data_IF_222978645494
#
_entry.id   IF_222978645494
#
_cell.length_a   1.000
_cell.length_b   1.000
_cell.length_c   1.000
_cell.angle_alpha   90.00
_cell.angle_beta   90.00
_cell.angle_gamma   90.00
#
_symmetry.space_group_name_H-M   'P 1'
#
loop_
_entity.id
_entity.type
_entity.pdbx_description
1 polymer ?
#
# COMPACT_ATOMS: atom_id res chain seq x y z
N UNK A 1 43.68 -15.08 5.64
CA UNK A 1 42.28 -15.27 7.01
C UNK A 1 41.32 -14.29 6.81
N UNK A 2 41.62 -12.93 6.23
CA UNK A 2 40.99 -12.24 6.32
C UNK A 2 39.27 -11.96 5.07
N UNK A 3 39.99 -12.74 4.12
CA UNK A 3 38.76 -12.94 2.77
C UNK A 3 37.76 -14.09 3.34
N UNK A 4 37.69 -14.76 4.56
CA UNK A 4 36.79 -15.78 4.79
C UNK A 4 35.46 -15.17 5.85
N UNK A 5 36.08 -13.93 6.44
CA UNK A 5 34.63 -13.36 7.37
C UNK A 5 34.18 -12.47 7.03
N UNK A 6 34.42 -12.04 5.29
CA UNK A 6 33.42 -10.95 4.31
C UNK A 6 32.57 -11.46 3.92
N UNK A 7 32.56 -13.19 3.56
CA UNK A 7 31.41 -13.63 3.04
C UNK A 7 30.14 -14.05 3.88
N UNK A 8 30.66 -14.30 5.24
CA UNK A 8 29.51 -14.73 5.94
C UNK A 8 28.54 -13.25 6.31
N UNK A 9 28.25 -11.80 6.29
CA UNK A 9 27.85 -10.89 6.39
C UNK A 9 27.01 -10.58 5.06
N UNK A 10 27.27 -10.99 4.23
CA UNK A 10 26.41 -11.00 2.87
C UNK A 10 24.74 -10.91 2.91
N UNK A 11 24.05 -10.16 2.66
CA UNK A 11 22.65 -10.50 2.47
C UNK A 11 22.82 -10.95 1.35
N UNK A 12 22.01 -12.29 1.72
CA UNK A 12 21.69 -13.52 0.78
C UNK A 12 20.93 -12.58 -0.36
N UNK A 13 21.27 -13.20 -1.25
CA UNK A 13 20.72 -12.76 -2.87
C UNK A 13 19.21 -13.46 -2.44
N UNK A 14 18.18 -12.34 -2.14
CA UNK A 14 16.61 -12.24 -1.83
C UNK A 14 16.01 -12.12 -3.03
N UNK A 15 16.59 -12.36 -4.01
CA UNK A 15 15.86 -11.77 -5.52
C UNK A 15 14.37 -12.36 -5.57
N UNK A 16 14.34 -14.07 -5.48
CA UNK A 16 13.54 -14.51 -5.28
C UNK A 16 12.03 -13.99 -4.35
N UNK A 17 12.58 -12.92 -3.15
CA UNK A 17 11.79 -12.76 -2.30
C UNK A 17 11.25 -11.25 -3.28
N UNK A 18 12.05 -10.40 -3.83
CA UNK A 18 11.57 -9.34 -4.40
C UNK A 18 10.78 -9.68 -5.63
N UNK A 19 11.01 -10.95 -6.18
CA UNK A 19 9.92 -11.31 -7.07
C UNK A 19 9.07 -12.26 -6.67
N UNK A 20 8.64 -12.33 -5.88
CA UNK A 20 7.07 -12.76 -4.71
C UNK A 20 6.18 -11.27 -4.56
N UNK A 21 7.19 -10.68 -4.01
CA UNK A 21 6.36 -9.10 -3.89
C UNK A 21 5.62 -8.55 -4.70
N UNK A 22 6.72 -8.71 -6.04
CA UNK A 22 6.39 -8.21 -7.29
C UNK A 22 5.10 -8.81 -7.56
N UNK A 23 5.21 -10.27 -7.57
CA UNK A 23 3.82 -10.80 -7.96
C UNK A 23 2.53 -10.73 -7.19
N UNK A 24 2.38 -11.14 -5.72
CA UNK A 24 1.42 -10.16 -5.33
C UNK A 24 1.10 -8.92 -5.12
N UNK A 25 1.65 -8.08 -5.49
CA UNK A 25 1.13 -6.62 -5.72
C UNK A 25 0.81 -6.28 -6.91
N UNK A 26 1.34 -7.26 -8.25
CA UNK A 26 0.40 -7.50 -9.58
C UNK A 26 -1.19 -8.15 -8.85
N UNK A 27 -1.18 -8.85 -8.58
CA UNK A 27 -2.40 -9.75 -8.09
C UNK A 27 -3.15 -8.98 -7.28
N UNK A 28 -2.47 -8.47 -6.02
CA UNK A 28 -3.63 -7.28 -5.83
C UNK A 28 -4.39 -6.45 -7.32
N UNK A 29 -3.69 -5.47 -7.51
CA UNK A 29 -3.50 -4.99 -8.76
C UNK A 29 -5.21 -5.52 -9.93
N UNK A 30 -4.32 -6.57 -10.11
CA UNK A 30 -5.53 -7.53 -11.26
C UNK A 30 -7.07 -7.87 -10.22
N UNK A 31 -6.67 -7.99 -8.99
CA UNK A 31 -8.50 -8.16 -8.24
C UNK A 31 -8.92 -7.14 -7.89
N UNK A 32 -8.35 -5.94 -8.10
CA UNK A 32 -9.21 -4.91 -7.65
C UNK A 32 -9.68 -3.80 -9.47
N UNK A 33 -8.79 -4.22 -10.30
CA UNK A 33 -9.41 -4.42 -11.75
C UNK A 33 -10.55 -5.00 -12.17
N UNK A 34 -10.55 -6.09 -11.65
CA UNK A 34 -11.57 -7.10 -12.01
C UNK A 34 -12.93 -6.92 -10.87
N UNK A 35 -12.68 -5.80 -9.95
CA UNK A 35 -13.73 -5.75 -9.13
C UNK A 35 -14.85 -4.68 -9.83
N UNK A 36 -14.07 -4.10 -10.57
CA UNK A 36 -14.28 -2.96 -11.20
C UNK A 36 -15.50 -3.33 -12.20
N UNK A 37 -15.04 -4.41 -13.22
CA UNK A 37 -15.93 -5.31 -14.24
C UNK A 37 -16.90 -6.01 -13.91
N UNK A 38 -16.41 -6.72 -12.02
CA UNK A 38 -17.32 -7.71 -11.60
C UNK A 38 -18.88 -6.89 -10.77
N UNK A 39 -18.47 -5.68 -10.54
CA UNK A 39 -18.88 -5.41 -9.41
C UNK A 39 -19.21 -3.46 -9.79
N UNK A 40 -20.24 -3.93 -10.97
CA UNK A 40 -20.33 -2.57 -11.62
C UNK A 40 -21.24 -1.62 -10.79
N UNK A 41 -21.70 -2.27 -9.53
CA UNK A 41 -22.80 -1.39 -9.04
C UNK A 41 -22.22 -0.39 -8.09
N UNK A 42 -20.90 -0.62 -7.94
CA UNK A 42 -20.10 -0.10 -7.00
C UNK A 42 -19.46 1.42 -7.46
N UNK A 43 -19.85 2.29 -7.64
CA UNK A 43 -19.65 3.62 -8.55
C UNK A 43 -18.25 3.58 -8.79
N UNK A 44 -17.15 4.44 -9.01
CA UNK A 44 -15.83 4.15 -9.00
C UNK A 44 -15.60 5.63 -8.47
N UNK A 45 -16.47 6.71 -8.52
CA UNK A 45 -15.83 8.03 -8.04
C UNK A 45 -16.49 8.42 -6.87
N UNK A 46 -16.91 7.51 -6.08
CA UNK A 46 -17.41 7.55 -4.76
C UNK A 46 -17.76 6.79 -4.05
N UNK A 47 -17.80 5.51 -4.61
CA UNK A 47 -17.83 4.20 -3.38
C UNK A 47 -16.41 4.05 -3.50
N UNK A 48 -15.60 3.51 -2.14
CA UNK A 48 -14.43 3.38 -1.91
C UNK A 48 -14.71 1.55 -2.03
N UNK A 49 -12.95 1.13 -2.02
CA UNK A 49 -12.82 -0.44 -2.64
C UNK A 49 -13.31 -1.08 -1.16
N UNK A 50 -13.50 -0.57 0.00
CA UNK A 50 -13.75 -1.42 0.84
C UNK A 50 -15.17 -2.29 0.93
N UNK A 51 -15.91 -1.15 0.31
CA UNK A 51 -17.85 -1.10 -0.03
C UNK A 51 -17.88 -2.74 -1.39
N UNK A 52 -17.15 -2.91 -2.04
CA UNK A 52 -17.04 -4.08 -2.84
C UNK A 52 -17.24 -5.53 -1.63
N UNK A 53 -17.36 -5.62 -0.79
CA UNK A 53 -17.41 -6.42 0.73
C UNK A 53 -18.91 -6.32 1.08
N UNK A 54 -20.01 -5.60 0.13
CA UNK A 54 -21.67 -5.53 0.26
C UNK A 54 -21.81 -6.42 -0.95
N UNK A 55 -20.82 -6.39 -2.06
CA UNK A 55 -20.99 -7.36 -3.46
C UNK A 55 -21.14 -8.67 -3.39
N UNK A 56 -21.64 -9.34 -4.32
CA UNK A 56 -21.29 -10.89 -4.87
C UNK A 56 -19.88 -11.05 -4.93
N UNK A 57 -18.89 -10.75 -5.20
CA UNK A 57 -17.25 -10.81 -5.70
C UNK A 57 -16.64 -10.41 -4.43
N UNK A 58 -16.93 -10.53 -3.15
CA UNK A 58 -16.58 -10.07 -1.56
C UNK A 58 -15.13 -11.14 -1.53
N UNK A 59 -14.91 -11.90 -2.11
CA UNK A 59 -14.00 -12.95 -2.22
C UNK A 59 -12.40 -12.49 -3.04
N UNK A 60 -13.13 -11.90 -4.10
CA UNK A 60 -11.66 -11.18 -5.15
C UNK A 60 -11.42 -9.83 -4.09
N UNK A 61 -12.38 -9.31 -3.22
CA UNK A 61 -12.02 -8.19 -2.18
C UNK A 61 -11.07 -8.72 -1.47
N UNK A 62 -11.11 -9.74 -0.74
CA UNK A 62 -10.94 -10.64 0.54
C UNK A 62 -8.73 -10.76 -0.66
N UNK A 63 -8.91 -11.62 -1.44
CA UNK A 63 -7.79 -11.66 -2.80
C UNK A 63 -7.22 -10.44 -2.98
N UNK A 64 -7.85 -9.24 -3.18
CA UNK A 64 -6.99 -7.86 -3.03
C UNK A 64 -6.36 -7.60 -1.83
N UNK A 65 -6.44 -7.42 -0.73
CA UNK A 65 -6.26 -7.02 0.82
C UNK A 65 -4.90 -8.32 1.08
N UNK A 66 -5.69 -9.12 0.86
CA UNK A 66 -4.24 -10.19 1.43
C UNK A 66 -2.93 -10.58 0.21
N UNK A 67 -3.31 -9.92 -0.72
CA UNK A 67 -1.99 -10.26 -1.75
C UNK A 67 -1.64 -8.95 -1.27
N UNK A 68 -2.20 -7.34 -0.95
CA UNK A 68 -1.33 -6.40 -0.93
C UNK A 68 -0.47 -6.68 0.50
N UNK A 69 -1.35 -7.07 1.51
CA UNK A 69 -0.46 -7.26 2.52
C UNK A 69 0.87 -8.36 2.87
N UNK A 70 0.75 -9.24 2.06
CA UNK A 70 1.60 -10.58 1.67
C UNK A 70 2.59 -9.71 1.10
N UNK A 71 2.38 -8.80 0.18
CA UNK A 71 3.33 -8.01 -0.98
C UNK A 71 4.19 -6.76 0.04
N UNK A 72 3.34 -6.42 0.91
CA UNK A 72 4.24 -5.31 2.12
C UNK A 72 4.81 -6.26 2.97
N UNK A 73 4.70 -7.43 3.59
CA UNK A 73 5.19 -7.95 4.37
C UNK A 73 6.72 -8.64 3.45
N UNK A 74 6.78 -9.01 2.35
CA UNK A 74 7.85 -9.80 1.35
C UNK A 74 8.63 -8.53 1.24
N UNK A 75 8.09 -7.09 1.32
CA UNK A 75 8.77 -6.29 0.85
C UNK A 75 9.75 -5.33 1.80
N UNK A 76 9.29 -5.87 3.72
CA UNK A 76 9.66 -5.81 4.36
C UNK A 76 10.26 -6.80 4.97
N UNK A 77 10.85 -7.88 4.83
CA UNK A 77 11.41 -9.07 4.98
C UNK A 77 12.73 -8.67 4.02
N UNK A 78 12.25 -8.47 2.62
CA UNK A 78 13.23 -8.00 1.72
C UNK A 78 14.50 -6.99 1.76
N UNK A 79 13.87 -6.01 2.61
CA UNK A 79 14.88 -5.08 3.16
C UNK A 79 15.24 -4.59 4.68
N UNK A 80 14.81 -5.90 5.29
CA UNK A 80 15.07 -5.98 6.88
C UNK A 80 16.85 -5.96 7.26
N UNK A 81 17.47 -6.68 6.13
CA UNK A 81 18.82 -7.39 6.31
C UNK A 81 19.49 -6.61 5.43
N UNK A 82 19.10 -5.75 4.85
CA UNK A 82 19.70 -4.31 3.81
C UNK A 82 19.77 -2.98 4.71
N UNK A 83 18.52 -2.84 4.89
CA UNK A 83 18.11 -1.20 5.73
C UNK A 83 19.18 -1.49 7.37
N UNK A 84 20.00 -0.94 7.44
CA UNK A 84 20.75 -0.62 8.72
C UNK A 84 20.56 0.18 9.85
N UNK A 85 20.85 1.54 8.80
CA UNK A 85 20.07 2.86 9.95
C UNK A 85 18.51 2.53 10.93
N UNK A 86 18.63 3.27 12.51
CA UNK A 86 17.40 2.82 13.43
C UNK A 86 16.28 3.57 12.59
N UNK A 87 16.47 4.53 12.10
CA UNK A 87 15.20 5.42 11.30
C UNK A 87 14.15 4.44 9.98
N UNK A 88 15.59 3.48 9.13
CA UNK A 88 14.87 2.78 8.27
C UNK A 88 14.62 1.49 9.00
N UNK A 89 15.39 0.88 10.14
CA UNK A 89 14.76 -0.23 10.73
C UNK A 89 13.37 -0.45 11.21
N UNK A 90 13.15 1.03 11.83
CA UNK A 90 11.92 1.35 12.37
C UNK A 90 11.13 1.71 10.89
N UNK A 91 11.12 2.21 9.80
CA UNK A 91 10.48 1.66 8.82
C UNK A 91 9.98 0.45 8.38
N UNK A 92 10.90 -0.28 8.44
CA UNK A 92 10.96 -1.52 8.00
C UNK A 92 9.63 -2.23 8.72
N UNK A 93 10.14 -2.10 9.87
CA UNK A 93 8.72 -2.35 10.98
C UNK A 93 7.55 -1.82 10.95
N UNK A 94 7.02 -0.66 10.64
CA UNK A 94 6.06 -0.18 10.19
C UNK A 94 5.64 -0.47 8.72
N UNK A 95 6.25 -1.23 7.99
CA UNK A 95 6.04 -1.35 6.66
C UNK A 95 5.19 -2.83 7.01
N UNK A 96 5.85 -3.41 7.88
CA UNK A 96 5.58 -5.29 8.46
C UNK A 96 4.24 -4.77 9.22
N UNK A 97 3.75 -4.05 9.82
CA UNK A 97 2.60 -3.69 10.77
C UNK A 97 1.36 -2.89 9.59
N UNK A 98 2.03 -2.38 8.60
CA UNK A 98 0.92 -2.17 7.50
C UNK A 98 0.48 -3.32 6.62
N UNK A 99 1.21 -4.15 6.53
CA UNK A 99 0.66 -5.46 6.04
C UNK A 99 -0.07 -6.41 6.70
N UNK A 100 -0.04 -6.16 7.64
CA UNK A 100 -0.68 -6.88 8.95
C UNK A 100 -2.07 -6.25 8.66
N UNK A 101 -1.88 -4.69 8.81
CA UNK A 101 -3.61 -3.79 8.84
C UNK A 101 -4.38 -4.48 7.64
N UNK A 102 -3.15 -4.30 6.26
CA UNK A 102 -3.86 -4.22 4.99
C UNK A 102 -4.65 -6.27 4.94
N UNK A 103 -3.62 -7.21 5.44
CA UNK A 103 -4.48 -8.31 5.66
C UNK A 103 -5.92 -8.89 6.68
N UNK A 104 -5.37 -8.00 8.06
CA UNK A 104 -6.81 -7.41 8.77
C UNK A 104 -8.05 -7.29 8.00
N UNK A 105 -7.64 -6.13 7.15
CA UNK A 105 -9.21 -5.71 6.30
C UNK A 105 -9.48 -6.38 5.29
N UNK A 106 -8.37 -7.48 5.07
CA UNK A 106 -9.25 -8.87 4.28
C UNK A 106 -10.74 -9.53 4.84
N UNK A 107 -10.32 -9.74 6.23
CA UNK A 107 -11.07 -10.47 7.26
C UNK A 107 -12.18 -9.50 7.91
N UNK A 108 -11.48 -8.45 8.09
CA UNK A 108 -12.47 -7.48 8.42
C UNK A 108 -12.66 -6.16 7.61
N UNK A 109 -13.79 -6.89 6.96
CA UNK A 109 -14.71 -6.10 5.74
C UNK A 109 -15.07 -4.73 6.32
N UNK A 110 -15.71 -4.15 5.69
CA UNK A 110 -16.39 -2.98 5.55
C UNK A 110 -17.42 -3.07 7.17
N UNK A 111 -18.21 -3.80 7.00
CA UNK A 111 -19.42 -3.97 8.11
C UNK A 111 -18.78 -4.38 9.31
N UNK A 112 -17.45 -4.92 9.16
CA UNK A 112 -16.57 -5.19 10.88
C UNK A 112 -16.29 -3.95 11.84
N UNK A 113 -17.11 -4.43 12.88
CA UNK A 113 -16.19 -3.21 13.80
C UNK A 113 -14.84 -3.04 14.00
N UNK A 114 -13.72 -3.76 13.40
CA UNK A 114 -12.44 -3.59 13.62
C UNK A 114 -12.02 -3.44 12.45
N UNK A 115 -12.70 -3.22 11.28
CA UNK A 115 -12.22 -2.39 9.54
C UNK A 115 -11.67 -0.73 9.81
N UNK A 116 -12.12 -0.05 11.02
CA UNK A 116 -11.23 0.68 11.29
C UNK A 116 -10.14 0.71 11.87
N UNK A 117 -10.36 -0.13 12.54
CA UNK A 117 -8.77 -0.48 13.20
C UNK A 117 -7.58 -0.89 12.36
N UNK A 118 -7.90 -2.14 11.43
CA UNK A 118 -7.27 -2.12 10.35
C UNK A 118 -6.45 -1.21 9.42
N UNK A 119 -7.52 -0.67 8.93
CA UNK A 119 -7.26 1.13 8.13
C UNK A 119 -6.68 1.72 9.13
N UNK A 120 -6.55 1.59 9.79
CA UNK A 120 -5.24 2.77 10.84
C UNK A 120 -4.11 1.77 11.04
N UNK A 121 -4.25 0.54 11.10
CA UNK A 121 -3.22 -0.04 10.86
C UNK A 121 -2.13 0.05 9.59
N UNK A 122 -3.17 -0.23 8.46
CA UNK A 122 -2.74 -0.12 6.80
C UNK A 122 -1.85 1.40 6.89
N UNK A 123 -3.34 2.13 6.63
CA UNK A 123 -2.49 3.15 5.54
C UNK A 123 -1.76 4.46 6.60
N UNK A 124 -1.95 4.68 7.73
CA UNK A 124 -0.83 5.72 8.50
C UNK A 124 0.39 4.87 8.46
N UNK A 125 0.67 3.55 8.53
CA UNK A 125 2.30 3.16 8.94
C UNK A 125 2.60 3.03 7.82
N UNK A 126 2.08 2.59 7.09
CA UNK A 126 2.81 2.59 5.17
C UNK A 126 3.08 4.11 5.14
N UNK A 127 2.78 5.10 5.28
CA UNK A 127 3.06 6.26 4.95
C UNK A 127 4.30 6.78 5.77
N UNK A 128 4.22 6.29 6.80
CA UNK A 128 5.55 6.52 7.30
C UNK A 128 6.98 5.39 7.40
N UNK A 129 6.49 4.77 6.56
CA UNK A 129 7.61 3.29 6.34
C UNK A 129 8.08 3.74 5.12
N UNK A 130 7.27 4.10 4.57
CA UNK A 130 7.84 4.42 2.74
C UNK A 130 8.55 5.46 3.06
N UNK A 131 8.26 6.75 3.72
CA UNK A 131 8.80 7.67 4.06
C UNK A 131 10.92 7.52 4.79
N UNK A 132 10.67 6.31 5.85
CA UNK A 132 11.51 6.66 6.39
C UNK A 132 12.48 5.17 5.70
N UNK A 133 11.77 4.69 5.17
CA UNK A 133 12.87 3.16 4.31
C UNK A 133 13.18 4.28 3.03
N UNK A 134 12.47 5.27 2.10
CA UNK A 134 12.99 6.11 1.00
C UNK A 134 14.04 6.74 1.06
N UNK A 135 13.78 7.41 2.11
CA UNK A 135 14.96 8.50 2.96
C UNK A 135 16.12 7.30 3.28
N UNK A 136 16.35 6.76 3.74
CA UNK A 136 17.76 5.87 3.81
C UNK A 136 18.17 4.99 2.39
N UNK A 137 17.17 4.30 1.33
CA UNK A 137 17.91 4.33 0.30
C UNK A 137 18.28 5.21 -0.72
N UNK A 138 17.81 6.06 -0.47
CA UNK A 138 18.73 7.19 -1.21
C UNK A 138 19.96 7.23 -1.41
N UNK A 139 20.75 7.19 -0.30
CA UNK A 139 21.86 7.26 0.09
C UNK A 139 22.58 6.23 -0.54
N UNK A 140 21.89 5.11 -0.60
CA UNK A 140 22.83 4.08 -0.89
C UNK A 140 23.36 3.68 -2.27
N UNK A 141 23.91 2.96 -2.75
CA UNK A 141 24.81 2.47 -3.60
C UNK A 141 23.35 1.70 -4.73
N UNK A 142 23.37 1.79 -5.93
CA UNK A 142 22.35 1.28 -6.91
C UNK A 142 21.04 2.01 -6.48
N UNK A 143 20.64 2.80 -5.64
CA UNK A 143 19.56 3.56 -5.63
C UNK A 143 19.57 5.16 -6.18
N UNK A 144 20.66 5.80 -6.01
CA UNK A 144 21.12 7.15 -6.55
C UNK A 144 20.59 7.73 -7.39
N UNK A 145 20.73 6.95 -8.28
CA UNK A 145 20.26 6.70 -10.08
C UNK A 145 18.66 6.96 -10.30
N UNK A 146 18.21 6.14 -9.39
CA UNK A 146 16.69 6.22 -9.37
C UNK A 146 15.77 7.34 -7.94
N UNK A 147 16.89 7.85 -6.91
CA UNK A 147 16.52 8.71 -6.20
C UNK A 147 15.12 9.49 -6.21
N UNK A 148 15.43 10.35 -7.01
CA UNK A 148 13.69 11.21 -7.63
C UNK A 148 12.70 10.78 -7.66
N UNK A 149 12.49 9.37 -8.36
CA UNK A 149 11.58 8.43 -8.19
C UNK A 149 10.61 7.92 -7.02
N UNK A 150 12.55 7.51 -6.54
CA UNK A 150 11.80 6.71 -5.14
C UNK A 150 11.39 7.98 -4.09
N UNK A 151 11.43 8.82 -3.83
CA UNK A 151 11.53 10.21 -2.91
C UNK A 151 9.88 10.68 -3.60
N UNK A 152 9.91 10.47 -4.92
CA UNK A 152 8.35 11.19 -5.09
C UNK A 152 7.13 10.15 -5.01
N UNK A 153 7.57 9.21 -5.18
CA UNK A 153 6.69 7.77 -4.68
C UNK A 153 6.22 7.97 -3.36
N UNK A 154 7.45 7.54 -2.90
CA UNK A 154 7.33 7.93 -0.90
C UNK A 154 6.17 9.07 -0.52
N UNK A 155 6.63 10.66 -1.61
CA UNK A 155 5.99 11.63 -1.07
C UNK A 155 4.44 11.40 -1.71
N UNK A 156 4.08 11.10 -2.45
CA UNK A 156 2.58 10.77 -3.11
C UNK A 156 2.10 9.82 -1.98
N UNK A 157 2.08 8.87 -1.22
CA UNK A 157 1.68 8.28 -0.30
C UNK A 157 0.90 9.04 0.99
N UNK A 158 1.71 10.31 1.46
CA UNK A 158 0.80 10.70 1.95
C UNK A 158 0.15 11.88 1.77
N UNK A 159 0.71 12.18 0.15
CA UNK A 159 -0.19 13.38 -0.30
C UNK A 159 -1.58 12.76 -0.81
N UNK A 160 -1.54 11.12 -1.15
CA UNK A 160 -2.89 10.66 -1.28
C UNK A 160 -3.91 10.65 -0.12
N UNK A 161 -3.24 10.15 1.07
CA UNK A 161 -3.94 10.13 2.27
C UNK A 161 -4.44 11.49 2.62
N UNK A 162 -3.94 12.97 2.09
CA UNK A 162 -4.87 14.00 2.32
C UNK A 162 -5.92 14.10 0.98
N UNK A 163 -5.08 13.61 0.24
CA UNK A 163 -6.51 13.81 -0.76
C UNK A 163 -7.74 13.39 -0.42
N UNK A 164 -7.84 12.09 0.18
CA UNK A 164 -8.93 11.23 0.30
C UNK A 164 -9.61 11.76 1.72
N UNK A 165 -9.11 12.51 2.73
CA UNK A 165 -9.72 13.91 3.97
C UNK A 165 -10.34 14.14 3.15
N UNK A 166 -9.89 15.28 2.21
CA UNK A 166 -10.27 16.36 1.65
C UNK A 166 -11.74 15.82 1.10
N UNK A 167 -11.47 15.09 0.09
CA UNK A 167 -12.67 14.15 -0.91
C UNK A 167 -13.48 13.72 0.27
N UNK A 168 -13.38 13.32 1.43
CA UNK A 168 -13.83 12.55 2.22
C UNK A 168 -14.99 13.88 2.87
N UNK A 169 -14.45 14.79 3.67
CA UNK A 169 -15.04 15.92 3.88
C UNK A 169 -15.88 16.55 3.24
N UNK A 170 -15.53 17.04 1.23
CA UNK A 170 -16.59 17.38 1.03
C UNK A 170 -17.57 16.56 0.50
N UNK A 171 -17.57 15.00 0.50
CA UNK A 171 -19.10 14.05 0.48
C UNK A 171 -19.56 14.36 1.90
N UNK A 172 -19.29 14.22 2.67
CA UNK A 172 -20.01 14.26 4.17
C UNK A 172 -20.72 16.15 4.16
N UNK A 173 -19.95 16.72 3.77
CA UNK A 173 -20.65 18.03 3.85
C UNK A 173 -21.55 17.95 2.66
N UNK A 174 -21.44 17.48 1.80
CA UNK A 174 -22.56 17.27 0.60
C UNK A 174 -23.36 17.31 0.92
N UNK A 175 -23.75 15.45 1.87
CA UNK A 175 -24.52 14.89 2.11
C UNK A 175 -25.43 15.44 3.47
N UNK A 176 -24.48 16.28 3.97
CA UNK A 176 -24.96 17.34 4.83
C UNK A 176 -26.03 18.28 4.75
N UNK A 177 -25.79 18.74 3.53
CA UNK A 177 -26.63 19.76 2.68
C UNK A 177 -27.98 19.10 2.05
N UNK A 178 -27.76 18.17 1.75
CA UNK A 178 -29.14 17.49 0.99
C UNK A 178 -29.92 17.11 2.22
N UNK A 179 -29.79 17.35 3.47
CA UNK A 179 -30.43 16.83 4.56
C UNK A 179 -30.30 15.10 4.90
N UNK A 180 -28.96 14.59 4.66
CA UNK A 180 -28.57 13.40 4.82
C UNK A 180 -27.58 13.25 5.46
N UNK A 181 -27.80 12.75 7.00
CA UNK A 181 -26.90 12.54 8.05
C UNK A 181 -26.69 11.25 8.43
N UNK A 182 -25.18 11.12 8.09
CA UNK A 182 -24.62 9.55 8.26
C UNK A 182 -24.02 9.18 9.43
N UNK A 183 -24.76 8.70 10.15
CA UNK A 183 -24.37 8.37 11.69
C UNK A 183 -23.26 7.19 11.43
N UNK A 184 -22.47 7.24 12.46
CA UNK A 184 -21.64 5.69 12.86
C UNK A 184 -22.61 4.22 12.82
N UNK A 185 -22.21 3.60 11.82
CA UNK A 185 -22.71 2.38 11.52
C UNK A 185 -24.01 2.40 10.72
N UNK A 186 -24.16 3.40 10.41
CA UNK A 186 -25.14 3.85 8.93
C UNK A 186 -24.11 3.57 7.64
N UNK A 187 -25.53 2.63 6.53
CA UNK A 187 -24.43 2.73 5.17
C UNK A 187 -24.80 3.91 4.44
N UNK A 188 -23.74 4.66 3.37
CA UNK A 188 -24.34 5.45 3.12
C UNK A 188 -25.92 5.12 1.51
N UNK A 189 -26.37 6.10 1.09
CA UNK A 189 -27.46 6.16 -0.09
C UNK A 189 -26.83 4.58 -0.90
N UNK A 190 -27.94 4.20 -1.79
CA UNK A 190 -27.77 3.32 -2.59
C UNK A 190 -27.19 4.09 -3.56
N UNK A 191 -28.05 5.09 -3.91
CA UNK A 191 -27.83 6.46 -5.40
C UNK A 191 -26.97 7.55 -4.26
N UNK A 192 -26.03 8.47 -5.28
CA UNK A 192 -25.43 9.93 -4.81
C UNK A 192 -26.63 10.74 -5.18
N UNK A 193 -27.35 11.52 -4.00
CA UNK A 193 -28.01 12.34 -3.86
C UNK A 193 -27.99 13.63 -4.96
N UNK A 194 -28.82 14.22 -5.82
CA UNK A 194 -28.36 15.60 -6.55
C UNK A 194 -27.65 16.96 -6.01
N UNK A 195 -26.82 16.92 -6.41
CA UNK A 195 -25.86 18.07 -6.37
C UNK A 195 -24.71 18.23 -5.40
N UNK A 196 -24.56 16.83 -4.91
CA UNK A 196 -23.90 16.19 -3.81
C UNK A 196 -22.25 15.28 -5.21
N UNK A 197 -21.20 16.63 -4.84
CA UNK A 197 -19.91 16.21 -5.26
C UNK A 197 -19.34 15.24 -4.72
N UNK A 198 -18.61 13.96 -5.03
CA UNK A 198 -18.07 12.98 -4.20
C UNK A 198 -17.27 12.66 -5.19
N UNK A 199 -16.20 12.32 -4.84
CA UNK A 199 -15.09 12.31 -5.77
C UNK A 199 -14.14 11.04 -4.57
N UNK A 200 -14.81 10.32 -3.48
CA UNK A 200 -13.55 10.09 -2.34
C UNK A 200 -13.45 8.78 -2.68
N UNK A 201 -14.12 7.75 -3.86
CA UNK A 201 -14.42 6.58 -4.46
C UNK A 201 -12.52 6.77 -5.64
N UNK A 202 -12.36 7.97 -6.18
CA UNK A 202 -11.09 7.66 -7.03
C UNK A 202 -10.05 8.38 -6.08
N UNK A 203 -9.73 9.30 -5.21
CA UNK A 203 -8.98 9.65 -3.90
C UNK A 203 -8.66 7.72 -3.57
N UNK A 204 -9.62 7.30 -2.87
CA UNK A 204 -8.70 5.97 -2.57
C UNK A 204 -8.10 4.85 -3.83
N UNK A 205 -8.89 5.01 -4.64
CA UNK A 205 -8.17 4.47 -5.84
C UNK A 205 -6.20 4.76 -6.22
N UNK A 206 -6.33 6.10 -6.06
CA UNK A 206 -5.60 6.60 -6.79
C UNK A 206 -4.41 6.55 -5.05
N UNK A 207 -4.82 6.25 -4.27
CA UNK A 207 -4.02 5.85 -2.82
C UNK A 207 -3.43 4.34 -3.09
N UNK A 208 -4.43 3.76 -3.35
CA UNK A 208 -3.92 2.08 -3.61
C UNK A 208 -2.80 2.11 -4.64
N UNK A 209 -3.06 2.79 -6.00
CA UNK A 209 -2.21 2.67 -7.04
C UNK A 209 -0.55 3.29 -6.38
N UNK A 210 -0.50 4.58 -6.06
CA UNK A 210 0.53 5.36 -4.80
C UNK A 210 1.02 3.99 -4.60
N UNK A 211 0.77 3.37 -3.51
CA UNK A 211 1.49 2.48 -2.62
C UNK A 211 1.43 1.33 -3.14
N UNK A 212 0.85 0.57 -4.14
CA UNK A 212 1.12 -0.26 -5.42
C UNK A 212 2.32 -0.06 -5.85
N UNK A 213 2.49 1.09 -6.57
CA UNK A 213 3.57 1.44 -7.77
C UNK A 213 4.74 1.72 -6.40
N UNK A 214 4.54 2.22 -5.19
CA UNK A 214 5.68 2.23 -4.09
C UNK A 214 6.64 0.97 -4.40
N UNK A 215 5.84 -0.43 -3.98
CA UNK A 215 6.36 -1.40 -3.77
C UNK A 215 6.96 -1.91 -4.37
N UNK A 216 5.99 -2.44 -5.65
CA UNK A 216 7.01 -2.61 -7.17
C UNK A 216 7.73 -1.97 -7.03
N UNK A 217 8.29 -0.70 -7.30
CA UNK A 217 9.12 0.14 -7.23
C UNK A 217 10.62 -0.33 -6.28
N UNK A 218 10.41 -0.37 -5.10
CA UNK A 218 11.19 -0.77 -4.29
C UNK A 218 11.59 -1.98 -4.40
N UNK A 219 10.69 -3.57 -5.10
CA UNK A 219 11.06 -4.73 -5.02
C UNK A 219 11.30 -4.48 -6.55
N UNK A 220 11.45 -3.61 -7.24
CA UNK A 220 12.08 -4.43 -8.78
C UNK A 220 13.58 -3.70 -8.79
N UNK A 221 13.92 -2.47 -8.15
CA UNK A 221 15.27 -1.55 -8.22
C UNK A 221 16.07 -2.77 -7.50
N UNK A 222 15.54 -3.12 -6.15
CA UNK A 222 16.21 -4.37 -5.26
C UNK A 222 16.63 -4.74 -6.37
N UNK A 223 15.56 -6.12 -7.00
CA UNK A 223 15.89 -7.07 -7.59
C UNK A 223 17.09 -6.96 -9.08
N UNK A 224 17.09 -5.46 -9.76
CA UNK A 224 17.79 -4.99 -10.50
C UNK A 224 18.80 -4.55 -10.32
N UNK A 225 19.73 -4.28 -8.77
CA UNK A 225 20.75 -4.35 -8.19
C UNK A 225 21.46 -4.92 -7.96
N UNK A 226 20.59 -6.50 -7.31
CA UNK A 226 21.88 -7.84 -7.06
C UNK A 226 21.41 -8.64 -8.21
N UNK A 227 20.74 -8.62 -9.66
CA UNK A 227 20.91 -9.25 -10.37
C UNK A 227 22.28 -8.65 -11.39
N UNK A 228 22.11 -7.50 -11.34
CA UNK A 228 23.26 -6.61 -12.22
C UNK A 228 24.70 -7.05 -11.67
N UNK A 229 24.70 -7.31 -10.40
CA UNK A 229 26.21 -7.40 -9.67
C UNK A 229 26.57 -8.64 -8.69
N UNK A 230 26.30 -10.14 -8.98
CA UNK A 230 26.31 -10.77 -8.14
C UNK A 230 27.23 -10.77 -6.89
N UNK A 231 28.40 -10.30 -7.01
CA UNK A 231 29.57 -9.91 -6.19
C UNK A 231 29.73 -8.68 -5.44
N UNK A 232 28.90 -7.39 -5.43
CA UNK A 232 29.43 -5.91 -6.02
C UNK A 232 28.83 -5.67 -4.84
N UNK A 233 27.99 -6.02 -3.68
CA UNK A 233 27.29 -4.91 -2.59
C UNK A 233 28.88 -5.00 -1.96
N UNK A 234 29.84 -3.61 -2.24
CA UNK A 234 30.85 -3.42 -1.19
C UNK A 234 29.97 -2.32 -0.30
N UNK A 235 29.85 -2.59 1.08
CA UNK A 235 29.48 -2.21 1.99
C UNK A 235 29.91 -0.70 2.42
#
# INVERSE_FOLDING_TARGET
MANKIIAENQPGNKVWVANLSIVFALLSVLALVSLHFLSPEFTPSWRMVSEYANGKFEWVLFIFFSCWGISSWYTAYLLWSYVRSKAGKAGVILLFISGTGEILAAFFNVNHPQHGTAGTLGIPTFVIASLLISYHLKTRDGWQENKTILLWSAHATWISVVLIIITMVMMITGFQNAGIIIGPGQKPPAVLPDGVVALVGYANRILIVVYMFWLLFVSNNYRKIFKAEPGLVRL
#
